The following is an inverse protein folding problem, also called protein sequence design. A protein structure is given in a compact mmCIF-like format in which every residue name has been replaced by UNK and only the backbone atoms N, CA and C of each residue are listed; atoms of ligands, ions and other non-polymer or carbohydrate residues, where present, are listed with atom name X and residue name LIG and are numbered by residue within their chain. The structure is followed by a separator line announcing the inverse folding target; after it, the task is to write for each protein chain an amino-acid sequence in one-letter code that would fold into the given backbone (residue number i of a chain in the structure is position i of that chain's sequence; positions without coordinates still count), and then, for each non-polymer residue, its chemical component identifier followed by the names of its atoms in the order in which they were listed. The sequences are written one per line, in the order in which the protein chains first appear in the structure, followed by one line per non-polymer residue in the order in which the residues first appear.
data_IF_869669420410
#
_entry.id   IF_869669420410
#
_cell.length_a   1.000
_cell.length_b   1.000
_cell.length_c   1.000
_cell.angle_alpha   90.00
_cell.angle_beta   90.00
_cell.angle_gamma   90.00
#
_symmetry.space_group_name_H-M   'P 1'
#
loop_
_entity.id
_entity.type
_entity.pdbx_description
1 polymer ?
2 non-polymer ?
3 non-polymer ?
4 non-polymer ?
5 non-polymer ?
6 non-polymer ?
7 water ?
#
# COMPACT_ATOMS: atom_id res chain seq x y z
N UNK A 1 -0.36 -19.71 -16.66
CA UNK A 1 -1.46 -19.80 -17.66
C UNK A 1 -2.73 -19.15 -17.11
N UNK A 2 -3.29 -18.21 -17.87
CA UNK A 2 -4.50 -17.50 -17.47
C UNK A 2 -5.67 -17.93 -18.35
N UNK A 3 -6.68 -18.53 -17.72
CA UNK A 3 -7.86 -18.97 -18.46
C UNK A 3 -8.68 -17.77 -18.93
N UNK A 4 -9.57 -18.02 -19.89
CA UNK A 4 -10.41 -17.00 -20.46
C UNK A 4 -11.46 -16.45 -19.48
N UNK A 5 -11.74 -15.16 -19.59
CA UNK A 5 -12.76 -14.53 -18.76
C UNK A 5 -14.11 -14.97 -19.29
N UNK A 6 -15.13 -15.02 -18.43
CA UNK A 6 -16.46 -15.43 -18.92
C UNK A 6 -17.13 -14.22 -19.56
N UNK A 7 -18.25 -14.44 -20.23
CA UNK A 7 -18.98 -13.34 -20.83
C UNK A 7 -19.36 -12.37 -19.72
N UNK A 8 -19.20 -11.08 -19.96
CA UNK A 8 -19.54 -10.07 -18.97
C UNK A 8 -20.23 -8.89 -19.66
N UNK A 9 -21.22 -8.31 -18.98
CA UNK A 9 -21.93 -7.16 -19.52
C UNK A 9 -21.63 -5.95 -18.66
N UNK A 10 -20.99 -4.95 -19.26
CA UNK A 10 -20.65 -3.74 -18.55
C UNK A 10 -20.53 -2.58 -19.53
N UNK A 11 -20.55 -1.33 -19.03
CA UNK A 11 -20.44 -0.15 -19.88
C UNK A 11 -19.18 -0.18 -20.74
N UNK A 12 -19.34 0.09 -22.03
CA UNK A 12 -18.21 0.10 -22.95
C UNK A 12 -17.29 1.29 -22.66
N UNK A 13 -15.98 1.03 -22.52
CA UNK A 13 -15.08 2.16 -22.25
C UNK A 13 -15.11 3.09 -23.46
N UNK A 14 -14.98 4.40 -23.22
CA UNK A 14 -15.01 5.36 -24.30
C UNK A 14 -13.66 6.00 -24.57
N UNK A 15 -13.08 5.66 -25.71
CA UNK A 15 -11.78 6.14 -26.13
C UNK A 15 -11.62 7.67 -26.11
N UNK A 16 -12.66 8.38 -26.51
CA UNK A 16 -12.60 9.83 -26.57
C UNK A 16 -13.16 10.54 -25.34
N UNK A 17 -13.30 9.80 -24.25
CA UNK A 17 -13.79 10.37 -23.00
C UNK A 17 -12.85 9.98 -21.88
N UNK A 18 -12.04 10.94 -21.41
CA UNK A 18 -11.10 10.65 -20.32
C UNK A 18 -11.77 10.12 -19.08
N UNK A 19 -11.06 9.25 -18.37
CA UNK A 19 -11.55 8.65 -17.14
C UNK A 19 -11.83 9.74 -16.10
N UNK A 20 -10.79 10.50 -15.80
CA UNK A 20 -10.86 11.60 -14.86
C UNK A 20 -10.15 12.74 -15.58
N UNK A 21 -10.67 13.95 -15.45
CA UNK A 21 -10.05 15.10 -16.10
C UNK A 21 -9.39 15.97 -15.04
N UNK A 22 -9.61 15.62 -13.79
CA UNK A 22 -9.08 16.39 -12.67
C UNK A 22 -7.80 15.86 -12.04
N UNK A 23 -7.38 14.66 -12.46
CA UNK A 23 -6.17 14.06 -11.91
C UNK A 23 -5.40 13.24 -12.93
N UNK A 24 -4.12 13.03 -12.65
CA UNK A 24 -3.25 12.23 -13.50
C UNK A 24 -3.56 10.77 -13.18
N UNK A 25 -3.92 9.97 -14.19
CA UNK A 25 -4.26 8.58 -13.95
C UNK A 25 -3.22 7.57 -14.45
N UNK A 26 -2.11 8.07 -14.97
CA UNK A 26 -1.02 7.21 -15.44
C UNK A 26 0.30 7.96 -15.25
N UNK A 27 1.33 7.26 -14.79
CA UNK A 27 2.62 7.89 -14.58
C UNK A 27 3.40 7.95 -15.88
N UNK A 28 4.52 8.71 -15.90
CA UNK A 28 5.33 8.82 -17.12
C UNK A 28 5.99 7.50 -17.55
N UNK A 29 5.98 6.50 -16.66
CA UNK A 29 6.54 5.20 -17.02
C UNK A 29 5.40 4.20 -17.26
N UNK A 30 4.23 4.75 -17.54
CA UNK A 30 3.02 4.00 -17.85
C UNK A 30 2.45 3.08 -16.78
N UNK A 31 2.55 3.53 -15.53
CA UNK A 31 1.98 2.77 -14.42
C UNK A 31 0.67 3.48 -14.06
N UNK A 32 -0.41 2.73 -13.91
CA UNK A 32 -1.66 3.42 -13.57
C UNK A 32 -1.63 4.00 -12.16
N UNK A 33 -2.29 5.15 -12.00
CA UNK A 33 -2.42 5.78 -10.69
C UNK A 33 -3.89 5.47 -10.38
N UNK A 34 -4.10 4.72 -9.31
CA UNK A 34 -5.42 4.26 -8.95
C UNK A 34 -6.33 5.22 -8.21
N UNK A 35 -7.35 5.70 -8.93
CA UNK A 35 -8.36 6.62 -8.40
C UNK A 35 -9.73 5.99 -8.66
N UNK A 36 -10.72 6.37 -7.85
CA UNK A 36 -12.06 5.86 -8.05
C UNK A 36 -12.53 6.34 -9.43
N UNK A 37 -13.10 5.44 -10.22
CA UNK A 37 -13.58 5.80 -11.55
C UNK A 37 -12.67 5.31 -12.66
N UNK A 38 -11.45 4.89 -12.30
CA UNK A 38 -10.49 4.42 -13.29
C UNK A 38 -10.58 2.91 -13.53
N UNK A 39 -11.23 2.20 -12.61
CA UNK A 39 -11.32 0.75 -12.76
C UNK A 39 -12.70 0.14 -12.62
N UNK A 40 -12.90 -0.96 -13.34
CA UNK A 40 -14.15 -1.71 -13.24
C UNK A 40 -13.75 -2.86 -12.33
N UNK A 41 -14.21 -2.83 -11.09
CA UNK A 41 -13.84 -3.86 -10.12
C UNK A 41 -14.35 -5.26 -10.48
N UNK A 42 -15.42 -5.35 -11.26
CA UNK A 42 -15.93 -6.65 -11.63
C UNK A 42 -14.94 -7.37 -12.55
N UNK A 43 -14.38 -6.65 -13.51
CA UNK A 43 -13.41 -7.26 -14.40
C UNK A 43 -12.17 -7.67 -13.61
N UNK A 44 -11.66 -6.78 -12.78
CA UNK A 44 -10.48 -7.08 -11.98
C UNK A 44 -10.71 -8.26 -11.02
N UNK A 45 -11.86 -8.29 -10.35
CA UNK A 45 -12.14 -9.39 -9.44
C UNK A 45 -12.10 -10.73 -10.18
N UNK A 46 -12.66 -10.75 -11.39
CA UNK A 46 -12.66 -11.96 -12.21
C UNK A 46 -11.24 -12.38 -12.52
N UNK A 47 -10.45 -11.44 -13.02
CA UNK A 47 -9.07 -11.73 -13.36
C UNK A 47 -8.29 -12.31 -12.20
N UNK A 48 -8.39 -11.71 -11.02
CA UNK A 48 -7.64 -12.22 -9.88
C UNK A 48 -8.19 -13.49 -9.26
N UNK A 49 -9.51 -13.67 -9.31
CA UNK A 49 -10.10 -14.89 -8.75
C UNK A 49 -9.74 -16.09 -9.62
N UNK A 50 -9.69 -15.88 -10.93
CA UNK A 50 -9.35 -16.96 -11.85
C UNK A 50 -7.92 -17.43 -11.61
N UNK A 51 -7.17 -16.64 -10.84
CA UNK A 51 -5.79 -17.00 -10.51
C UNK A 51 -5.70 -17.50 -9.08
N UNK A 52 -6.83 -17.56 -8.40
CA UNK A 52 -6.91 -18.01 -7.00
C UNK A 52 -5.87 -17.25 -6.19
N UNK A 53 -5.91 -15.93 -6.34
CA UNK A 53 -4.97 -15.03 -5.67
C UNK A 53 -5.13 -14.96 -4.15
N UNK A 54 -3.99 -15.03 -3.45
CA UNK A 54 -3.98 -14.93 -1.99
C UNK A 54 -3.19 -13.68 -1.63
N UNK A 55 -3.79 -12.82 -0.82
CA UNK A 55 -3.12 -11.59 -0.42
C UNK A 55 -2.74 -11.63 1.05
N UNK A 56 -1.48 -11.30 1.34
CA UNK A 56 -1.05 -11.27 2.72
C UNK A 56 -1.06 -9.82 3.16
N UNK A 57 -1.61 -9.55 4.34
CA UNK A 57 -1.66 -8.21 4.89
C UNK A 57 -0.85 -8.23 6.17
N UNK A 58 0.22 -7.45 6.21
CA UNK A 58 1.09 -7.42 7.38
C UNK A 58 0.98 -6.12 8.18
N UNK A 59 1.00 -6.26 9.50
CA UNK A 59 0.94 -5.12 10.39
C UNK A 59 1.78 -5.40 11.61
N UNK A 60 2.38 -4.37 12.17
CA UNK A 60 3.16 -4.50 13.38
C UNK A 60 2.36 -3.83 14.48
N UNK A 61 2.26 -4.49 15.62
CA UNK A 61 1.51 -3.94 16.75
C UNK A 61 2.35 -4.14 18.01
N UNK A 62 3.18 -3.16 18.31
CA UNK A 62 4.06 -3.23 19.47
C UNK A 62 3.59 -2.29 20.57
N UNK A 63 3.79 -2.71 21.81
CA UNK A 63 3.41 -1.91 22.97
C UNK A 63 1.95 -1.46 22.90
N UNK A 64 1.72 -0.16 23.09
CA UNK A 64 0.39 0.42 23.07
C UNK A 64 -0.40 0.27 21.77
N UNK A 65 0.30 -0.05 20.68
CA UNK A 65 -0.36 -0.19 19.39
C UNK A 65 -1.26 -1.41 19.25
N UNK A 66 -1.14 -2.37 20.16
CA UNK A 66 -1.98 -3.56 20.10
C UNK A 66 -3.44 -3.16 20.25
N UNK A 67 -3.68 -1.99 20.84
CA UNK A 67 -5.04 -1.51 21.05
C UNK A 67 -5.77 -1.17 19.74
N UNK A 68 -5.00 -0.96 18.68
CA UNK A 68 -5.57 -0.61 17.37
C UNK A 68 -5.97 -1.83 16.53
N UNK A 69 -5.55 -3.01 16.95
CA UNK A 69 -5.84 -4.22 16.21
C UNK A 69 -7.30 -4.56 15.99
N UNK A 70 -8.13 -4.45 17.02
CA UNK A 70 -9.54 -4.79 16.90
C UNK A 70 -10.23 -4.05 15.74
N UNK A 71 -10.16 -2.72 15.76
CA UNK A 71 -10.81 -1.92 14.71
C UNK A 71 -10.19 -2.18 13.34
N UNK A 72 -8.87 -2.28 13.31
CA UNK A 72 -8.14 -2.52 12.07
C UNK A 72 -8.63 -3.81 11.40
N UNK A 73 -8.62 -4.91 12.15
CA UNK A 73 -9.04 -6.20 11.61
C UNK A 73 -10.54 -6.27 11.30
N UNK A 74 -11.37 -5.72 12.17
CA UNK A 74 -12.83 -5.72 11.95
C UNK A 74 -13.18 -4.99 10.66
N UNK A 75 -12.57 -3.82 10.46
CA UNK A 75 -12.87 -3.07 9.25
C UNK A 75 -12.22 -3.68 8.01
N UNK A 76 -11.10 -4.39 8.19
CA UNK A 76 -10.44 -5.04 7.05
C UNK A 76 -11.37 -6.15 6.56
N UNK A 77 -12.06 -6.79 7.50
CA UNK A 77 -12.99 -7.86 7.16
C UNK A 77 -14.13 -7.32 6.29
N UNK A 78 -14.48 -6.06 6.49
CA UNK A 78 -15.57 -5.47 5.73
C UNK A 78 -15.16 -4.85 4.40
N UNK A 79 -13.90 -4.43 4.30
CA UNK A 79 -13.44 -3.73 3.09
C UNK A 79 -12.20 -4.20 2.36
N UNK A 80 -11.39 -5.05 2.99
CA UNK A 80 -10.14 -5.50 2.38
C UNK A 80 -10.19 -6.82 1.63
N UNK A 81 -10.05 -6.74 0.30
CA UNK A 81 -10.01 -7.92 -0.55
C UNK A 81 -11.16 -8.90 -0.31
N UNK A 82 -12.34 -8.40 0.02
CA UNK A 82 -13.47 -9.28 0.25
C UNK A 82 -13.75 -10.13 -0.99
N UNK A 83 -13.86 -11.44 -0.79
CA UNK A 83 -14.09 -12.35 -1.91
C UNK A 83 -12.85 -13.13 -2.27
N UNK A 84 -11.69 -12.61 -1.85
CA UNK A 84 -10.41 -13.25 -2.14
C UNK A 84 -9.78 -13.87 -0.89
N UNK A 85 -8.78 -14.73 -1.10
CA UNK A 85 -8.08 -15.37 0.01
C UNK A 85 -7.17 -14.34 0.66
N UNK A 86 -7.32 -14.17 1.98
CA UNK A 86 -6.50 -13.20 2.71
C UNK A 86 -5.83 -13.86 3.91
N UNK A 87 -4.56 -13.51 4.12
CA UNK A 87 -3.82 -14.04 5.26
C UNK A 87 -3.25 -12.84 6.00
N UNK A 88 -3.73 -12.61 7.21
CA UNK A 88 -3.24 -11.50 8.03
C UNK A 88 -2.02 -11.97 8.81
N UNK A 89 -1.01 -11.12 8.89
CA UNK A 89 0.21 -11.44 9.63
C UNK A 89 0.39 -10.33 10.64
N UNK A 90 0.14 -10.64 11.91
CA UNK A 90 0.28 -9.64 12.97
C UNK A 90 1.55 -9.88 13.76
N UNK A 91 2.49 -8.94 13.64
CA UNK A 91 3.76 -9.02 14.37
C UNK A 91 3.59 -8.21 15.65
N UNK A 92 3.71 -8.88 16.79
CA UNK A 92 3.51 -8.19 18.05
C UNK A 92 4.37 -8.74 19.18
N UNK A 93 4.56 -7.93 20.22
CA UNK A 93 5.34 -8.35 21.38
C UNK A 93 4.36 -8.80 22.47
N UNK A 94 3.08 -8.81 22.12
CA UNK A 94 2.01 -9.19 23.04
C UNK A 94 1.01 -10.15 22.37
N UNK A 95 1.44 -11.38 22.07
CA UNK A 95 0.56 -12.36 21.43
C UNK A 95 -0.81 -12.52 22.09
N UNK A 96 -0.82 -12.61 23.41
CA UNK A 96 -2.06 -12.77 24.15
C UNK A 96 -2.96 -11.55 24.13
N UNK A 97 -2.43 -10.42 23.66
CA UNK A 97 -3.22 -9.19 23.62
C UNK A 97 -3.95 -9.01 22.29
N UNK A 98 -3.67 -9.88 21.32
CA UNK A 98 -4.32 -9.79 20.02
C UNK A 98 -5.80 -10.15 20.21
N UNK A 99 -6.71 -9.28 19.74
CA UNK A 99 -8.15 -9.50 19.87
C UNK A 99 -8.67 -10.66 19.02
N UNK A 100 -9.71 -11.32 19.54
CA UNK A 100 -10.33 -12.43 18.84
C UNK A 100 -11.34 -11.83 17.87
N UNK A 101 -10.94 -11.69 16.61
CA UNK A 101 -11.79 -11.12 15.58
C UNK A 101 -12.36 -12.21 14.68
N UNK A 102 -13.66 -12.12 14.41
CA UNK A 102 -14.33 -13.12 13.57
C UNK A 102 -14.01 -12.85 12.10
N UNK A 103 -13.48 -13.85 11.41
CA UNK A 103 -13.11 -13.71 10.01
C UNK A 103 -14.05 -14.44 9.06
N UNK A 104 -14.18 -13.90 7.85
CA UNK A 104 -15.00 -14.53 6.84
C UNK A 104 -14.29 -15.76 6.31
N UNK A 105 -15.00 -16.58 5.54
CA UNK A 105 -14.38 -17.79 5.00
C UNK A 105 -13.22 -17.44 4.05
N UNK A 106 -12.20 -18.30 4.03
CA UNK A 106 -11.06 -18.08 3.16
C UNK A 106 -10.06 -17.06 3.69
N UNK A 107 -10.25 -16.64 4.93
CA UNK A 107 -9.36 -15.66 5.53
C UNK A 107 -8.79 -16.21 6.82
N UNK A 108 -7.50 -16.00 7.04
CA UNK A 108 -6.88 -16.49 8.25
C UNK A 108 -5.93 -15.47 8.85
N UNK A 109 -5.59 -15.67 10.12
CA UNK A 109 -4.69 -14.76 10.79
C UNK A 109 -3.60 -15.51 11.54
N UNK A 110 -2.37 -15.02 11.41
CA UNK A 110 -1.23 -15.61 12.08
C UNK A 110 -0.58 -14.58 12.97
N UNK A 111 -0.31 -14.96 14.22
CA UNK A 111 0.34 -14.06 15.15
C UNK A 111 1.81 -14.45 15.21
N UNK A 112 2.67 -13.48 14.95
CA UNK A 112 4.10 -13.72 14.98
C UNK A 112 4.70 -12.84 16.08
N UNK A 113 5.26 -13.49 17.10
CA UNK A 113 5.85 -12.75 18.21
C UNK A 113 7.22 -12.22 17.81
N UNK A 114 7.51 -10.99 18.23
CA UNK A 114 8.79 -10.37 17.93
C UNK A 114 9.42 -9.90 19.25
N UNK A 136 9.88 -13.68 5.03
CA UNK A 136 10.91 -14.74 4.83
C UNK A 136 10.48 -15.70 3.73
N UNK A 137 10.99 -16.92 3.77
CA UNK A 137 10.66 -17.92 2.77
C UNK A 137 9.22 -18.38 2.96
N UNK A 138 8.65 -18.09 4.13
CA UNK A 138 7.28 -18.47 4.42
C UNK A 138 6.29 -17.72 3.53
N UNK A 139 6.47 -16.41 3.42
CA UNK A 139 5.58 -15.59 2.59
C UNK A 139 5.54 -16.10 1.15
N UNK A 140 6.68 -16.53 0.65
CA UNK A 140 6.76 -17.03 -0.72
C UNK A 140 5.87 -18.25 -0.96
N UNK A 141 5.64 -19.04 0.08
CA UNK A 141 4.83 -20.23 -0.07
C UNK A 141 3.38 -20.06 0.37
N UNK A 142 3.09 -19.00 1.10
CA UNK A 142 1.72 -18.80 1.58
C UNK A 142 0.88 -17.77 0.84
N UNK A 143 1.52 -16.72 0.34
CA UNK A 143 0.77 -15.68 -0.38
C UNK A 143 1.38 -15.28 -1.71
N UNK A 144 0.57 -14.62 -2.55
CA UNK A 144 1.02 -14.17 -3.87
C UNK A 144 1.47 -12.71 -3.82
N UNK A 145 0.75 -11.92 -3.03
CA UNK A 145 1.05 -10.50 -2.87
C UNK A 145 1.14 -10.16 -1.40
N UNK A 146 1.97 -9.18 -1.08
CA UNK A 146 2.11 -8.70 0.29
C UNK A 146 1.74 -7.24 0.33
N UNK A 147 0.93 -6.87 1.32
CA UNK A 147 0.52 -5.48 1.51
C UNK A 147 0.97 -5.14 2.93
N UNK A 148 1.77 -4.09 3.05
CA UNK A 148 2.31 -3.69 4.34
C UNK A 148 1.75 -2.34 4.75
N UNK A 149 1.03 -2.30 5.86
CA UNK A 149 0.41 -1.06 6.33
C UNK A 149 0.58 -0.79 7.83
N UNK A 150 0.26 0.43 8.22
CA UNK A 150 0.30 0.86 9.62
C UNK A 150 -0.96 0.32 10.29
N UNK A 151 -0.87 0.01 11.58
CA UNK A 151 -2.00 -0.55 12.31
C UNK A 151 -2.98 0.46 12.93
N UNK A 152 -2.51 1.68 13.20
CA UNK A 152 -3.39 2.69 13.79
C UNK A 152 -4.20 3.33 12.68
N UNK A 153 -4.97 2.48 12.01
CA UNK A 153 -5.81 2.86 10.88
C UNK A 153 -7.10 2.04 10.89
N UNK A 154 -8.00 2.39 9.98
CA UNK A 154 -9.26 1.67 9.82
C UNK A 154 -9.69 1.78 8.37
N UNK A 155 -10.29 0.72 7.84
CA UNK A 155 -10.78 0.75 6.48
C UNK A 155 -12.18 1.34 6.53
N UNK A 156 -12.49 2.23 5.59
CA UNK A 156 -13.80 2.86 5.55
C UNK A 156 -14.50 2.60 4.23
N UNK A 157 -13.76 2.06 3.27
CA UNK A 157 -14.34 1.76 1.96
C UNK A 157 -13.49 0.71 1.27
N UNK A 158 -13.93 0.30 0.09
CA UNK A 158 -13.26 -0.72 -0.69
C UNK A 158 -11.75 -0.56 -0.93
N UNK A 159 -11.00 -1.61 -0.62
CA UNK A 159 -9.56 -1.66 -0.89
C UNK A 159 -9.44 -3.08 -1.44
N UNK A 160 -9.40 -3.18 -2.76
CA UNK A 160 -9.36 -4.49 -3.38
C UNK A 160 -8.22 -4.77 -4.33
N UNK A 161 -8.44 -5.75 -5.21
CA UNK A 161 -7.42 -6.19 -6.15
C UNK A 161 -6.93 -5.15 -7.15
N UNK A 162 -7.63 -4.01 -7.23
CA UNK A 162 -7.19 -2.95 -8.14
C UNK A 162 -5.79 -2.47 -7.74
N UNK A 163 -5.37 -2.75 -6.51
CA UNK A 163 -4.05 -2.29 -6.07
C UNK A 163 -2.93 -3.30 -6.34
N UNK A 164 -3.30 -4.55 -6.59
CA UNK A 164 -2.29 -5.59 -6.82
C UNK A 164 -1.50 -5.44 -8.11
N UNK A 165 -0.18 -5.59 -7.99
CA UNK A 165 0.75 -5.42 -9.09
C UNK A 165 2.13 -5.83 -8.55
N UNK A 166 3.15 -5.94 -9.41
CA UNK A 166 4.46 -6.34 -8.85
C UNK A 166 4.98 -5.45 -7.74
N UNK A 167 4.81 -4.13 -7.87
CA UNK A 167 5.29 -3.20 -6.86
C UNK A 167 4.51 -1.91 -6.84
N UNK A 168 3.95 -1.55 -5.68
CA UNK A 168 3.21 -0.30 -5.61
C UNK A 168 3.54 0.55 -4.40
N UNK A 169 3.38 1.86 -4.58
CA UNK A 169 3.60 2.84 -3.53
C UNK A 169 2.33 3.65 -3.47
N UNK A 170 2.13 4.40 -2.39
CA UNK A 170 0.93 5.22 -2.21
C UNK A 170 1.31 6.69 -2.04
N UNK A 171 0.56 7.57 -2.68
CA UNK A 171 0.83 9.00 -2.58
C UNK A 171 0.49 9.53 -1.20
N UNK A 172 1.47 10.16 -0.56
CA UNK A 172 1.29 10.75 0.78
C UNK A 172 0.18 11.80 0.66
N UNK A 173 -0.84 11.71 1.52
CA UNK A 173 -1.96 12.67 1.48
C UNK A 173 -1.62 14.12 1.73
N UNK A 174 -0.43 14.37 2.28
CA UNK A 174 -0.04 15.74 2.55
C UNK A 174 0.88 16.37 1.53
N UNK A 175 1.28 15.61 0.51
CA UNK A 175 2.19 16.15 -0.50
C UNK A 175 1.83 15.83 -1.95
N UNK A 176 0.65 15.26 -2.19
CA UNK A 176 0.30 14.91 -3.57
C UNK A 176 0.21 16.10 -4.50
N UNK A 177 -0.01 17.29 -3.96
CA UNK A 177 -0.09 18.48 -4.80
C UNK A 177 1.15 19.36 -4.70
N UNK A 178 2.19 18.86 -4.05
CA UNK A 178 3.42 19.62 -3.88
C UNK A 178 4.46 19.41 -4.96
N UNK A 179 5.34 20.41 -5.13
CA UNK A 179 6.41 20.34 -6.10
C UNK A 179 7.50 19.49 -5.45
N UNK A 180 8.33 18.83 -6.26
CA UNK A 180 9.38 17.97 -5.72
C UNK A 180 10.30 18.68 -4.73
N UNK A 181 10.57 19.96 -4.98
CA UNK A 181 11.45 20.72 -4.10
C UNK A 181 10.91 20.77 -2.67
N UNK A 182 9.60 20.69 -2.51
CA UNK A 182 8.97 20.74 -1.19
C UNK A 182 8.90 19.37 -0.53
N UNK A 183 9.14 18.30 -1.31
CA UNK A 183 9.11 16.94 -0.78
C UNK A 183 10.10 16.81 0.37
N UNK A 184 9.69 16.18 1.46
CA UNK A 184 10.58 16.00 2.60
C UNK A 184 11.51 14.80 2.45
N UNK A 185 12.14 14.67 1.29
CA UNK A 185 13.09 13.58 1.04
C UNK A 185 14.31 13.86 1.92
N UNK A 186 15.15 12.86 2.09
CA UNK A 186 16.38 13.05 2.85
C UNK A 186 17.25 13.87 1.89
N UNK A 187 17.75 15.01 2.36
CA UNK A 187 18.55 15.88 1.50
C UNK A 187 20.06 15.87 1.75
N UNK A 188 20.52 15.06 2.71
CA UNK A 188 21.94 14.99 3.00
C UNK A 188 22.63 13.92 2.17
N UNK A 189 23.62 14.32 1.34
CA UNK A 189 24.37 13.40 0.47
C UNK A 189 25.03 12.25 1.24
N UNK A 190 25.26 12.46 2.54
CA UNK A 190 25.90 11.45 3.36
C UNK A 190 24.98 10.26 3.65
N UNK A 191 23.70 10.41 3.33
CA UNK A 191 22.71 9.36 3.57
C UNK A 191 22.39 8.57 2.30
N UNK A 192 22.19 7.28 2.47
CA UNK A 192 21.86 6.39 1.35
C UNK A 192 20.49 6.74 0.78
N UNK A 193 19.67 7.42 1.58
CA UNK A 193 18.33 7.81 1.14
C UNK A 193 18.30 9.17 0.45
N UNK A 194 19.49 9.72 0.22
CA UNK A 194 19.63 11.03 -0.42
C UNK A 194 18.99 11.18 -1.80
N UNK A 195 18.22 12.26 -1.98
CA UNK A 195 17.58 12.58 -3.25
C UNK A 195 17.70 14.10 -3.43
N UNK A 196 18.41 14.54 -4.48
CA UNK A 196 18.58 15.98 -4.73
C UNK A 196 17.27 16.69 -5.09
N UNK A 197 17.27 18.01 -4.97
CA UNK A 197 16.09 18.81 -5.26
C UNK A 197 15.54 18.71 -6.68
N UNK A 198 16.37 18.32 -7.64
CA UNK A 198 15.89 18.22 -9.01
C UNK A 198 15.47 16.80 -9.41
N UNK A 199 15.37 15.91 -8.43
CA UNK A 199 14.95 14.53 -8.70
C UNK A 199 13.69 14.22 -7.89
N UNK A 200 12.98 13.17 -8.32
CA UNK A 200 11.78 12.78 -7.62
C UNK A 200 10.50 12.85 -8.43
N UNK A 201 9.69 11.81 -8.34
CA UNK A 201 8.42 11.76 -9.05
C UNK A 201 7.30 12.16 -8.10
N UNK A 202 7.21 11.42 -6.99
CA UNK A 202 6.18 11.66 -5.98
C UNK A 202 6.75 11.43 -4.60
N UNK A 203 5.97 11.77 -3.58
CA UNK A 203 6.39 11.51 -2.22
C UNK A 203 5.46 10.39 -1.74
N UNK A 204 6.04 9.20 -1.60
CA UNK A 204 5.27 8.03 -1.19
C UNK A 204 5.24 7.88 0.34
N UNK A 205 4.19 7.24 0.82
CA UNK A 205 3.96 6.99 2.23
C UNK A 205 4.68 5.72 2.68
N UNK A 206 5.28 5.74 3.87
CA UNK A 206 5.94 4.54 4.33
C UNK A 206 4.92 3.57 4.89
N UNK A 207 3.74 4.10 5.22
CA UNK A 207 2.67 3.30 5.80
C UNK A 207 1.76 2.48 4.91
N UNK A 208 2.00 2.46 3.61
CA UNK A 208 1.15 1.67 2.71
C UNK A 208 1.85 1.40 1.39
N UNK A 209 2.44 0.21 1.29
CA UNK A 209 3.12 -0.22 0.08
C UNK A 209 2.98 -1.73 -0.03
N UNK A 210 3.38 -2.27 -1.18
CA UNK A 210 3.27 -3.71 -1.34
C UNK A 210 3.60 -4.16 -2.75
N UNK A 211 3.20 -5.38 -3.07
CA UNK A 211 3.47 -5.93 -4.40
C UNK A 211 3.62 -7.43 -4.28
N UNK A 212 4.30 -8.04 -5.23
CA UNK A 212 4.50 -9.49 -5.16
C UNK A 212 5.44 -9.75 -4.00
N UNK A 213 5.44 -10.97 -3.47
CA UNK A 213 6.32 -11.28 -2.36
C UNK A 213 7.78 -11.00 -2.73
N UNK A 214 8.17 -11.41 -3.92
CA UNK A 214 9.55 -11.20 -4.39
C UNK A 214 9.94 -9.72 -4.43
N UNK A 215 9.08 -8.88 -4.99
CA UNK A 215 9.39 -7.45 -5.07
C UNK A 215 9.40 -6.77 -3.70
N UNK A 216 8.48 -7.18 -2.82
CA UNK A 216 8.43 -6.59 -1.49
C UNK A 216 9.68 -6.98 -0.70
N UNK A 217 10.12 -8.21 -0.87
CA UNK A 217 11.32 -8.65 -0.16
C UNK A 217 12.56 -7.96 -0.72
N UNK A 218 12.56 -7.67 -2.01
CA UNK A 218 13.69 -6.97 -2.63
C UNK A 218 13.75 -5.55 -2.07
N UNK A 219 12.59 -4.93 -1.93
CA UNK A 219 12.54 -3.56 -1.40
C UNK A 219 12.98 -3.53 0.06
N UNK A 220 12.44 -4.41 0.89
CA UNK A 220 12.80 -4.40 2.31
C UNK A 220 14.28 -4.77 2.50
N UNK A 221 14.79 -5.65 1.64
CA UNK A 221 16.19 -6.05 1.72
C UNK A 221 17.06 -4.84 1.39
N UNK A 222 16.67 -4.09 0.36
CA UNK A 222 17.44 -2.91 -0.05
C UNK A 222 17.43 -1.84 1.02
N UNK A 223 16.26 -1.58 1.60
CA UNK A 223 16.17 -0.56 2.64
C UNK A 223 16.91 -0.97 3.90
N UNK A 224 16.83 -2.25 4.26
CA UNK A 224 17.52 -2.73 5.45
C UNK A 224 19.02 -2.51 5.33
N UNK A 225 19.57 -2.86 4.17
CA UNK A 225 21.00 -2.68 3.94
C UNK A 225 21.37 -1.19 3.93
N UNK A 226 20.55 -0.37 3.29
CA UNK A 226 20.81 1.07 3.22
C UNK A 226 20.81 1.70 4.61
N UNK A 227 19.86 1.28 5.45
CA UNK A 227 19.76 1.82 6.80
C UNK A 227 20.94 1.38 7.65
N UNK A 228 21.46 0.18 7.39
CA UNK A 228 22.61 -0.33 8.13
C UNK A 228 23.84 0.53 7.80
N UNK A 229 23.99 0.84 6.52
CA UNK A 229 25.10 1.66 6.06
C UNK A 229 25.03 3.04 6.72
N UNK A 230 23.83 3.63 6.71
CA UNK A 230 23.62 4.94 7.33
C UNK A 230 23.98 4.89 8.82
N UNK A 231 23.52 3.85 9.50
CA UNK A 231 23.79 3.69 10.92
C UNK A 231 25.29 3.64 11.20
N UNK A 232 26.00 2.87 10.39
CA UNK A 232 27.45 2.75 10.55
C UNK A 232 28.14 4.08 10.29
N UNK A 233 27.48 4.92 9.49
CA UNK A 233 28.02 6.23 9.15
C UNK A 233 27.53 7.31 10.11
N UNK A 234 26.81 6.90 11.14
CA UNK A 234 26.30 7.83 12.13
C UNK A 234 25.24 8.79 11.64
N UNK A 235 24.42 8.36 10.69
CA UNK A 235 23.37 9.22 10.18
C UNK A 235 22.04 8.48 10.12
N UNK A 236 20.94 9.20 10.39
CA UNK A 236 19.59 8.64 10.37
C UNK A 236 18.70 9.49 9.47
N UNK A 237 18.14 8.87 8.43
CA UNK A 237 17.28 9.58 7.49
C UNK A 237 16.18 10.38 8.18
N UNK A 238 15.95 11.59 7.69
CA UNK A 238 14.95 12.50 8.25
C UNK A 238 13.62 11.84 8.59
N UNK A 239 13.11 10.99 7.70
CA UNK A 239 11.85 10.31 7.98
C UNK A 239 11.98 8.80 8.02
N UNK A 240 13.14 8.35 8.47
CA UNK A 240 13.44 6.93 8.65
C UNK A 240 13.10 6.02 7.48
N UNK A 241 12.34 4.97 7.73
CA UNK A 241 11.97 4.01 6.69
C UNK A 241 11.33 4.66 5.46
N UNK A 242 10.50 5.67 5.71
CA UNK A 242 9.82 6.38 4.63
C UNK A 242 10.80 7.05 3.67
N UNK A 243 11.90 7.57 4.21
CA UNK A 243 12.89 8.23 3.37
C UNK A 243 13.56 7.21 2.46
N UNK A 244 13.88 6.03 3.00
CA UNK A 244 14.50 4.99 2.21
C UNK A 244 13.53 4.42 1.18
N UNK A 245 12.26 4.31 1.58
CA UNK A 245 11.24 3.80 0.66
C UNK A 245 11.17 4.71 -0.56
N UNK A 246 11.22 6.02 -0.32
CA UNK A 246 11.14 6.97 -1.43
C UNK A 246 12.36 6.87 -2.34
N UNK A 247 13.52 6.61 -1.77
CA UNK A 247 14.73 6.47 -2.58
C UNK A 247 14.59 5.21 -3.44
N UNK A 248 14.07 4.14 -2.86
CA UNK A 248 13.91 2.89 -3.59
C UNK A 248 12.93 3.05 -4.75
N UNK A 249 11.77 3.64 -4.48
CA UNK A 249 10.75 3.82 -5.52
C UNK A 249 11.15 4.85 -6.57
N UNK A 250 12.13 5.68 -6.27
CA UNK A 250 12.60 6.64 -7.25
C UNK A 250 13.46 5.87 -8.26
N UNK A 251 14.30 4.97 -7.74
CA UNK A 251 15.20 4.18 -8.57
C UNK A 251 14.61 2.89 -9.16
N UNK A 252 13.48 2.45 -8.60
CA UNK A 252 12.77 1.25 -9.08
C UNK A 252 11.31 1.69 -9.14
N UNK A 253 10.90 2.19 -10.30
CA UNK A 253 9.54 2.69 -10.49
C UNK A 253 8.45 1.69 -10.17
N UNK A 254 7.48 2.08 -9.33
CA UNK A 254 6.39 1.15 -8.99
C UNK A 254 5.52 0.90 -10.22
N UNK A 255 4.97 -0.31 -10.31
CA UNK A 255 4.12 -0.68 -11.46
C UNK A 255 2.68 -0.19 -11.34
N UNK A 256 2.34 0.35 -10.18
CA UNK A 256 1.05 0.98 -9.90
C UNK A 256 1.31 1.95 -8.76
N UNK A 257 0.60 3.08 -8.76
CA UNK A 257 0.72 4.07 -7.71
C UNK A 257 -0.69 4.28 -7.18
N UNK A 258 -0.87 4.19 -5.87
CA UNK A 258 -2.18 4.39 -5.28
C UNK A 258 -2.41 5.86 -4.94
N UNK A 259 -3.61 6.35 -5.24
CA UNK A 259 -3.97 7.73 -4.95
C UNK A 259 -4.15 7.88 -3.45
N UNK A 260 -4.24 9.13 -2.96
CA UNK A 260 -4.43 9.39 -1.53
C UNK A 260 -5.72 8.81 -0.95
N UNK A 261 -6.60 8.30 -1.81
CA UNK A 261 -7.84 7.68 -1.36
C UNK A 261 -7.47 6.52 -0.44
N UNK A 262 -6.29 5.95 -0.70
CA UNK A 262 -5.82 4.77 0.04
C UNK A 262 -5.13 4.99 1.38
N UNK A 263 -4.89 6.24 1.76
CA UNK A 263 -4.34 6.54 3.08
C UNK A 263 -4.59 8.01 3.31
N UNK A 264 -5.62 8.30 4.09
CA UNK A 264 -6.02 9.66 4.35
C UNK A 264 -6.22 9.92 5.83
N UNK A 265 -6.32 11.19 6.20
CA UNK A 265 -6.58 11.58 7.58
C UNK A 265 -7.62 12.69 7.42
N UNK A 266 -8.88 12.33 7.63
CA UNK A 266 -9.96 13.29 7.50
C UNK A 266 -9.91 14.39 8.56
N UNK A 267 -9.36 14.06 9.72
CA UNK A 267 -9.26 15.04 10.79
C UNK A 267 -8.32 16.18 10.39
N UNK A 268 -7.19 15.84 9.80
CA UNK A 268 -6.20 16.82 9.39
C UNK A 268 -6.35 17.35 7.97
N UNK A 269 -7.07 16.62 7.12
CA UNK A 269 -7.23 17.02 5.73
C UNK A 269 -8.65 17.15 5.18
N UNK A 270 -9.65 16.82 6.00
CA UNK A 270 -11.02 16.91 5.56
C UNK A 270 -11.35 15.91 4.47
N UNK A 271 -12.32 16.27 3.62
CA UNK A 271 -12.72 15.40 2.52
C UNK A 271 -12.86 16.23 1.25
N UNK A 272 -11.74 16.45 0.54
CA UNK A 272 -11.68 17.23 -0.71
C UNK A 272 -12.51 16.62 -1.83
N UNK A 273 -12.96 17.46 -2.76
CA UNK A 273 -13.77 16.99 -3.88
C UNK A 273 -13.01 15.99 -4.74
N UNK A 274 -11.69 16.16 -4.84
CA UNK A 274 -10.87 15.28 -5.66
C UNK A 274 -10.87 13.84 -5.14
N UNK A 275 -11.31 13.66 -3.89
CA UNK A 275 -11.38 12.32 -3.31
C UNK A 275 -12.82 11.83 -3.28
N UNK A 276 -13.16 10.96 -4.22
CA UNK A 276 -14.51 10.42 -4.30
C UNK A 276 -14.77 9.42 -3.18
N UNK A 277 -13.69 8.80 -2.70
CA UNK A 277 -13.79 7.85 -1.61
C UNK A 277 -12.61 8.01 -0.66
N UNK A 278 -12.85 7.71 0.61
CA UNK A 278 -11.82 7.73 1.65
C UNK A 278 -11.82 6.25 2.04
N UNK A 279 -10.84 5.51 1.58
CA UNK A 279 -10.79 4.06 1.80
C UNK A 279 -10.11 3.53 3.05
N UNK A 280 -9.00 4.14 3.42
CA UNK A 280 -8.20 3.69 4.55
C UNK A 280 -7.76 4.97 5.26
N UNK A 281 -8.12 5.12 6.53
CA UNK A 281 -7.81 6.35 7.25
C UNK A 281 -7.19 6.21 8.63
N UNK A 282 -6.57 7.29 9.08
CA UNK A 282 -5.94 7.34 10.39
C UNK A 282 -6.99 7.39 11.48
N UNK A 283 -6.71 6.74 12.60
CA UNK A 283 -7.64 6.74 13.72
C UNK A 283 -7.25 7.88 14.65
N UNK A 284 -8.18 8.79 14.93
CA UNK A 284 -7.92 9.94 15.81
C UNK A 284 -7.53 9.54 17.23
X LIG B 1 11.75 0.75 2.94
X LIG C 1 4.34 -4.42 7.71
X LIG D 1 5.50 -6.32 4.69
X LIG E 1 -12.85 6.03 -16.50
X LIG F 1 15.64 1.44 0.09
X LIG G 1 4.24 -1.73 7.29
X LIG H 1 14.45 -0.67 6.60
X LIG I 1 0.86 5.13 11.60
X LIG J 1 1.26 9.81 7.06
X LIG J 1 0.71 11.06 7.45
X LIG J 1 -0.64 11.03 7.52
X LIG J 1 -1.25 9.99 7.27
X LIG J 1 -1.40 12.29 7.94
X LIG J 1 -1.13 13.45 6.98
X LIG J 1 -1.91 14.70 7.42
X LIG J 1 -1.68 15.90 6.50
X LIG J 1 -0.26 16.47 6.57
X LIG J 1 0.75 15.58 5.86
X LIG J 1 2.19 16.08 6.03
X LIG J 1 2.64 16.00 7.50
X LIG J 1 2.49 14.64 7.95
X LIG J 1 3.76 14.04 8.21
X LIG J 1 4.57 14.01 7.02
X LIG J 1 5.86 13.45 7.28
X LIG J 1 6.76 13.59 6.05
X LIG J 1 6.93 14.97 5.74
X LIG J 1 5.72 11.98 7.69
X LIG J 1 5.13 11.24 6.62
X LIG J 1 4.84 11.89 8.94
X LIG J 1 4.59 10.51 9.25
X LIG J 1 3.51 12.60 8.71
X LIG J 1 2.76 12.64 9.93
X LIG K 1 4.52 0.96 15.30
X LIG K 1 4.44 0.09 16.40
X LIG K 1 5.02 0.46 17.61
X LIG K 1 5.68 1.69 17.74
X LIG K 1 5.75 2.56 16.65
X LIG K 1 5.17 2.19 15.44
X LIG K 1 3.85 -0.99 16.30
X LIG K 1 6.19 2.02 18.80
X LIG K 1 3.94 0.56 13.99
X LIG K 1 2.44 0.81 13.98
X LIG K 1 1.83 0.04 12.93
X LIG K 1 2.41 2.28 13.61
X LIG K 1 3.41 2.22 12.46
X LIG K 1 4.49 1.41 12.98
X LIG K 1 1.12 2.63 13.10
X LIG K 1 3.87 3.58 11.93
X LIG K 1 4.48 4.37 12.95
X LIG K 1 3.60 5.43 13.81
X LIG K 1 2.05 5.05 13.60
X LIG K 1 3.98 5.48 15.23
X LIG K 1 3.81 6.85 13.09
X LIG K 1 2.84 7.38 11.91
X LIG K 1 3.41 6.34 10.83
X LIG K 1 3.54 8.82 11.81
X LIG K 1 1.53 7.18 12.57
#
# INVERSE_FOLDING_TARGET
FMVSLPRMVYPQPKVLTPCRKDVLVVTPWLAPIVWEGTFNIDILNEQFRLQNTTIGLTVFAIKKYVAFLKLFLETAEKHFMVGHRVHYYVFTDQPAAVPRVTLGTGRQLSVLEVRAYKRWQDVSMRRMEMISDFCERRFLSEVDYLVCVDVDMEFRDHVGVEILTPLFGTLHPGFYGSSREAFTYERRPQSQAYIPKDEGDFYYLGGFFGGSVQEVQRLTRACHQAMMVDQANGIEAVWHDESHLNKYLLRHKPTKVLSPEYLWDQQLLGWPAVLRKLRFTAVPKNHQAVRNP
HG HG
CL CL
HG HG
HG HG
HG HG
CL CL
HG HG
MN MN
DR4 CAA OAP CAS OAB CAO CAL CAJ CAH CAG CAI CAK CAM O1 C1 O5 C5 C6 O6 C4 O4 C3 O3 C2 O2
UDP N1 C2 N3 C4 C5 C6 O2 O4 C1' C2' O2' C3' C4' O4' O3' C5' O5' PA O1A O2A O3A PB O1B O2B O3B
#
